data_IF_420651610269
#
_entry.id   IF_420651610269
#
_cell.length_a   1.000
_cell.length_b   1.000
_cell.length_c   1.000
_cell.angle_alpha   90.00
_cell.angle_beta   90.00
_cell.angle_gamma   90.00
#
_symmetry.space_group_name_H-M   'P 1'
#
loop_
_entity.id
_entity.type
_entity.pdbx_description
1 polymer ?
#
# COMPACT_ATOMS: atom_id res chain seq x y z
N UNK A 1 1.76 -13.86 28.77
CA UNK A 1 2.55 -12.79 27.75
C UNK A 1 2.48 -14.04 26.49
N UNK A 2 1.67 -13.48 25.58
CA UNK A 2 1.16 -13.78 24.31
C UNK A 2 2.93 -14.22 23.99
N UNK A 3 3.00 -15.72 23.32
CA UNK A 3 4.21 -16.55 22.84
C UNK A 3 4.90 -16.02 21.82
N UNK A 4 4.37 -14.56 21.51
CA UNK A 4 4.63 -13.61 20.11
C UNK A 4 5.01 -12.00 20.54
N UNK A 5 5.12 -12.03 21.82
CA UNK A 5 5.96 -10.57 22.07
C UNK A 5 7.42 -10.37 21.56
N UNK A 6 7.36 -9.42 21.21
CA UNK A 6 9.26 -9.07 20.97
C UNK A 6 9.23 -9.66 19.26
N UNK A 7 8.25 -10.19 18.55
CA UNK A 7 8.76 -11.31 17.30
C UNK A 7 7.94 -10.78 16.30
N UNK A 8 8.07 -10.73 14.97
CA UNK A 8 7.32 -10.20 13.88
C UNK A 8 6.90 -11.59 13.51
N UNK A 9 6.03 -11.56 13.14
CA UNK A 9 5.07 -13.31 12.53
C UNK A 9 5.33 -12.80 10.77
N UNK A 10 5.87 -13.81 10.58
CA UNK A 10 6.48 -14.04 8.71
C UNK A 10 5.14 -15.02 8.26
N UNK A 11 5.14 -15.42 6.92
CA UNK A 11 4.84 -16.74 6.38
C UNK A 11 5.11 -17.84 6.82
N UNK A 12 6.54 -17.76 7.14
CA UNK A 12 7.18 -19.05 7.87
C UNK A 12 7.29 -19.23 9.17
N UNK A 13 6.90 -18.72 10.01
CA UNK A 13 6.58 -18.18 11.46
C UNK A 13 7.47 -16.97 11.90
N UNK A 14 6.83 -17.23 13.47
CA UNK A 14 7.81 -16.12 14.03
C UNK A 14 9.02 -15.97 14.35
N UNK A 15 9.45 -14.71 14.05
CA UNK A 15 11.14 -14.60 13.90
C UNK A 15 11.12 -13.19 14.84
N UNK A 16 12.65 -13.50 15.42
CA UNK A 16 13.01 -12.50 16.08
C UNK A 16 12.86 -10.89 15.66
N UNK A 17 12.03 -9.86 15.96
CA UNK A 17 12.08 -8.67 15.62
C UNK A 17 13.11 -7.82 15.10
N UNK A 18 14.35 -7.89 15.64
CA UNK A 18 15.96 -7.70 14.76
C UNK A 18 16.21 -8.23 13.76
N UNK A 19 15.30 -9.44 13.26
CA UNK A 19 16.07 -9.85 12.20
C UNK A 19 15.60 -9.25 10.86
N UNK A 20 14.23 -8.61 11.07
CA UNK A 20 13.64 -8.15 9.65
C UNK A 20 14.19 -7.26 8.89
N UNK A 21 15.25 -6.49 9.81
CA UNK A 21 16.23 -5.94 8.80
C UNK A 21 15.21 -4.99 8.03
N UNK A 22 16.48 -4.13 6.91
CA UNK A 22 15.34 -3.34 5.83
C UNK A 22 14.13 -3.83 5.42
N UNK A 23 13.19 -3.03 5.92
CA UNK A 23 11.42 -3.41 5.63
C UNK A 23 10.84 -2.39 4.65
N UNK A 24 10.01 -3.02 3.79
CA UNK A 24 9.17 -2.58 2.88
C UNK A 24 7.73 -2.58 3.55
N UNK A 25 7.03 -1.76 4.60
CA UNK A 25 6.13 -1.98 5.01
C UNK A 25 4.52 -2.24 4.29
N UNK A 26 4.62 -1.80 2.81
CA UNK A 26 3.78 -1.52 1.92
C UNK A 26 3.68 -1.97 0.89
N UNK A 27 3.77 -3.36 0.20
CA UNK A 27 3.81 -4.04 -0.62
C UNK A 27 2.94 -4.82 -0.94
N UNK A 28 2.57 -4.93 -2.10
CA UNK A 28 1.96 -6.31 -2.77
C UNK A 28 3.11 -7.62 -3.78
N UNK A 29 3.22 -8.27 -2.90
CA UNK A 29 4.06 -9.36 -3.31
C UNK A 29 3.15 -10.75 -4.28
N UNK A 30 2.10 -10.63 -4.24
CA UNK A 30 0.78 -11.36 -4.87
C UNK A 30 -0.29 -10.21 -5.07
N UNK A 31 -0.91 -9.84 -6.22
CA UNK A 31 -2.59 -9.46 -5.72
C UNK A 31 -3.06 -9.30 -7.02
N UNK A 32 -4.14 -9.85 -7.10
CA UNK A 32 -5.13 -9.46 -8.76
C UNK A 32 -6.27 -7.93 -7.87
N UNK A 33 -5.65 -7.40 -8.71
CA UNK A 33 -6.79 -5.78 -8.07
C UNK A 33 -8.24 -6.29 -9.21
N UNK A 34 -8.21 -6.71 -10.37
CA UNK A 34 -9.41 -7.55 -11.48
C UNK A 34 -10.30 -8.03 -10.55
N UNK A 35 -10.08 -8.87 -9.60
CA UNK A 35 -11.02 -9.25 -8.38
C UNK A 35 -12.75 -8.41 -8.40
N UNK A 36 -13.76 -8.77 -8.72
CA UNK A 36 -14.74 -8.30 -8.20
C UNK A 36 -14.98 -6.81 -9.25
N UNK A 37 -14.38 -6.58 -10.23
CA UNK A 37 -14.34 -5.96 -11.30
C UNK A 37 -14.88 -6.71 -12.28
N UNK A 38 -16.07 -6.48 -12.99
CA UNK A 38 -16.60 -6.81 -14.55
C UNK A 38 -16.30 -6.08 -15.66
N UNK A 39 -15.98 -4.87 -15.67
CA UNK A 39 -15.50 -3.99 -16.34
C UNK A 39 -14.47 -3.01 -15.86
N UNK A 40 -13.58 -2.22 -17.02
CA UNK A 40 -12.81 -1.31 -16.24
C UNK A 40 -12.91 -0.07 -15.65
N UNK A 41 -14.68 0.03 -15.88
CA UNK A 41 -15.28 0.95 -15.06
C UNK A 41 -15.51 0.48 -13.56
N UNK A 42 -15.62 -0.84 -13.51
CA UNK A 42 -16.03 -1.34 -12.00
C UNK A 42 -14.94 -1.30 -10.76
N UNK A 43 -13.21 -1.78 -12.08
CA UNK A 43 -12.36 -1.75 -11.05
C UNK A 43 -11.89 -0.31 -10.82
N UNK A 44 -12.40 0.55 -11.55
CA UNK A 44 -11.66 2.14 -11.39
C UNK A 44 -12.21 2.95 -10.63
N UNK A 45 -13.54 2.60 -10.02
CA UNK A 45 -14.21 3.26 -9.44
C UNK A 45 -15.21 3.95 -10.07
N UNK A 46 -16.46 5.07 -9.60
CA UNK A 46 -17.04 6.37 -10.92
C UNK A 46 -16.28 7.49 -10.06
N UNK A 47 -15.46 7.60 -10.17
CA UNK A 47 -14.77 9.59 -10.39
C UNK A 47 -15.09 9.62 -11.56
N UNK A 48 -15.63 11.14 -11.60
CA UNK A 48 -15.92 12.04 -12.49
C UNK A 48 -14.97 11.85 -13.85
N UNK A 49 -13.49 12.13 -13.18
CA UNK A 49 -12.64 11.39 -14.14
C UNK A 49 -13.04 10.04 -15.23
N UNK A 50 -12.69 9.24 -14.33
CA UNK A 50 -13.31 7.63 -14.45
C UNK A 50 -14.54 7.80 -15.69
N UNK A 51 -15.74 8.69 -14.92
CA UNK A 51 -17.20 8.16 -16.04
C UNK A 51 -16.49 9.09 -17.58
N UNK A 52 -15.71 10.06 -17.16
CA UNK A 52 -15.18 10.92 -18.57
C UNK A 52 -14.64 9.72 -19.32
N UNK A 53 -13.72 9.29 -18.77
CA UNK A 53 -12.75 8.19 -19.20
C UNK A 53 -13.46 6.97 -20.18
N UNK A 54 -14.59 6.85 -18.96
CA UNK A 54 -15.53 5.63 -19.55
C UNK A 54 -16.64 5.57 -20.57
N UNK A 55 -16.92 6.89 -20.71
CA UNK A 55 -18.24 7.66 -21.43
C UNK A 55 -17.69 8.47 -22.50
N UNK A 56 -16.09 8.15 -22.60
CA UNK A 56 -15.56 8.46 -24.14
C UNK A 56 -14.88 7.18 -24.11
N UNK A 57 -15.26 6.00 -24.32
CA UNK A 57 -14.70 5.10 -24.52
C UNK A 57 -13.57 5.16 -26.12
N UNK A 58 -14.50 6.41 -26.59
CA UNK A 58 -14.02 6.59 -28.22
C UNK A 58 -13.13 7.84 -28.19
N UNK A 59 -12.47 8.63 -27.32
CA UNK A 59 -11.39 9.54 -27.20
C UNK A 59 -10.22 8.94 -26.33
N UNK A 60 -9.78 7.79 -26.89
CA UNK A 60 -9.09 7.31 -26.28
C UNK A 60 -7.59 8.47 -26.48
N UNK A 61 -6.77 8.87 -24.79
CA UNK A 61 -6.23 10.15 -25.10
C UNK A 61 -4.74 9.96 -25.58
N UNK A 62 -4.72 9.09 -26.92
CA UNK A 62 -3.60 9.55 -27.66
C UNK A 62 -3.74 10.60 -28.37
N UNK A 63 -2.45 12.11 -29.30
CA UNK A 63 -2.27 12.66 -29.11
C UNK A 63 -2.19 12.22 -30.89
N UNK A 64 -3.48 12.55 -31.61
CA UNK A 64 -3.23 12.53 -32.93
C UNK A 64 -3.22 13.82 -33.25
N UNK A 65 -2.75 14.18 -34.81
CA UNK A 65 -2.04 15.09 -35.30
C UNK A 65 -3.07 16.10 -35.55
N UNK A 66 -4.40 16.03 -35.05
CA UNK A 66 -5.08 17.07 -34.55
C UNK A 66 -6.55 16.85 -33.40
N UNK A 67 -5.81 15.89 -32.63
CA UNK A 67 -6.63 16.06 -31.05
C UNK A 67 -7.28 14.22 -31.07
N UNK A 68 -7.63 14.02 -29.97
CA UNK A 68 -7.25 12.86 -29.26
C UNK A 68 -8.41 11.39 -30.33
N UNK A 69 -7.76 10.26 -30.46
CA UNK A 69 -8.09 9.22 -31.18
C UNK A 69 -9.26 8.42 -31.39
N UNK A 70 -9.91 7.17 -31.73
CA UNK A 70 -10.94 6.74 -31.92
C UNK A 70 -11.28 5.12 -30.83
N UNK A 71 -12.20 5.02 -30.30
CA UNK A 71 -12.33 3.78 -29.37
C UNK A 71 -11.89 2.05 -29.52
N UNK A 72 -11.72 1.81 -30.24
CA UNK A 72 -10.86 1.11 -31.33
C UNK A 72 -10.10 0.53 -30.38
N UNK A 73 -9.05 1.69 -30.11
CA UNK A 73 -7.53 1.85 -29.72
C UNK A 73 -7.73 1.26 -28.24
N UNK A 74 -8.29 1.84 -27.18
CA UNK A 74 -8.68 1.44 -25.85
C UNK A 74 -8.90 0.09 -25.49
N UNK A 75 -10.16 -0.37 -25.82
CA UNK A 75 -10.31 -2.07 -26.06
C UNK A 75 -9.10 -2.23 -26.23
N UNK A 76 -8.65 -2.34 -27.47
CA UNK A 76 -7.89 -3.09 -27.99
C UNK A 76 -6.44 -3.01 -27.12
N UNK A 77 -5.77 -2.14 -26.14
CA UNK A 77 -4.88 -2.14 -25.55
C UNK A 77 -5.29 -2.43 -23.73
N UNK A 78 -6.86 -2.79 -23.71
CA UNK A 78 -7.13 -3.57 -22.51
C UNK A 78 -6.55 -4.55 -22.46
N UNK A 79 -6.56 -5.81 -23.07
CA UNK A 79 -5.63 -7.22 -23.35
C UNK A 79 -4.05 -7.15 -23.51
N UNK A 80 -3.30 -5.96 -23.82
CA UNK A 80 -1.91 -6.07 -24.58
C UNK A 80 -1.08 -6.20 -23.19
N UNK A 81 0.02 -6.86 -23.51
CA UNK A 81 0.78 -7.44 -22.53
C UNK A 81 1.70 -6.15 -22.17
N UNK A 82 2.82 -6.00 -20.93
CA UNK A 82 3.66 -4.89 -20.45
C UNK A 82 4.87 -4.94 -21.61
N UNK A 83 5.18 -4.29 -22.57
CA UNK A 83 6.35 -4.49 -23.22
C UNK A 83 6.74 -3.00 -23.02
N UNK A 84 8.31 -2.93 -24.19
CA UNK A 84 8.75 -1.56 -23.68
C UNK A 84 7.88 -0.91 -24.89
N UNK A 85 7.49 -1.04 -25.81
CA UNK A 85 6.59 -0.69 -26.49
C UNK A 85 5.52 0.40 -25.94
N UNK A 86 4.87 -0.41 -25.02
CA UNK A 86 3.36 -0.43 -24.06
C UNK A 86 3.80 0.39 -22.76
N UNK A 87 5.06 0.59 -22.42
CA UNK A 87 5.98 1.06 -21.27
C UNK A 87 5.55 2.53 -20.77
N UNK A 88 5.56 3.67 -22.09
CA UNK A 88 5.36 5.08 -22.07
C UNK A 88 3.68 5.09 -21.93
N UNK A 89 2.68 4.48 -22.52
CA UNK A 89 1.57 4.49 -22.54
C UNK A 89 0.71 4.26 -21.49
N UNK A 90 1.38 2.82 -20.81
CA UNK A 90 1.14 2.32 -19.40
C UNK A 90 1.19 3.18 -18.37
N UNK A 91 2.38 3.89 -17.96
CA UNK A 91 2.56 5.10 -17.39
C UNK A 91 1.94 6.15 -17.04
N UNK A 92 1.31 6.96 -18.37
CA UNK A 92 0.57 8.14 -18.52
C UNK A 92 -1.40 7.52 -18.16
N UNK A 93 -1.19 6.24 -18.87
CA UNK A 93 -2.70 5.11 -18.99
C UNK A 93 -2.77 4.02 -17.98
N UNK A 94 -3.23 4.25 -17.22
CA UNK A 94 -2.90 3.21 -15.92
C UNK A 94 -4.14 1.73 -16.18
N UNK A 95 -5.06 1.95 -17.30
CA UNK A 95 -6.26 1.28 -17.71
C UNK A 95 -5.60 0.20 -18.83
N UNK A 96 -4.85 -0.73 -18.02
CA UNK A 96 -4.42 -2.04 -18.70
C UNK A 96 -4.17 -3.06 -17.70
N UNK A 97 -5.68 -3.63 -18.40
CA UNK A 97 -6.15 -5.05 -17.65
C UNK A 97 -4.85 -6.04 -17.30
N UNK A 98 -3.84 -6.63 -17.69
CA UNK A 98 -2.90 -7.34 -17.48
C UNK A 98 -2.12 -7.04 -16.14
N UNK A 99 -1.66 -5.44 -16.45
CA UNK A 99 -1.34 -4.55 -15.18
C UNK A 99 -1.50 -4.94 -14.07
N UNK A 100 -2.82 -5.32 -13.61
CA UNK A 100 -3.66 -5.17 -12.31
C UNK A 100 -3.35 -6.53 -12.03
N UNK A 101 -2.78 -7.12 -12.50
CA UNK A 101 -2.63 -8.40 -12.09
C UNK A 101 -0.96 -8.97 -11.59
N UNK A 102 -0.50 -8.74 -10.42
CA UNK A 102 0.87 -9.72 -9.60
C UNK A 102 0.48 -10.64 -9.60
N UNK A 103 0.24 -11.51 -10.35
CA UNK A 103 0.34 -13.19 -9.94
C UNK A 103 1.29 -14.22 -10.01
N UNK A 104 2.32 -13.97 -10.95
CA UNK A 104 3.12 -14.62 -11.67
C UNK A 104 4.06 -14.77 -10.35
N UNK A 105 4.55 -16.41 -9.67
CA UNK A 105 5.20 -16.32 -8.72
C UNK A 105 6.79 -16.21 -9.23
N UNK A 106 7.36 -16.66 -10.42
CA UNK A 106 8.61 -16.42 -11.01
C UNK A 106 9.07 -14.64 -11.31
N UNK A 107 8.22 -13.80 -11.15
CA UNK A 107 8.39 -12.26 -11.30
C UNK A 107 8.39 -12.03 -10.11
N UNK A 108 7.84 -12.49 -8.87
CA UNK A 108 7.88 -11.98 -7.40
C UNK A 108 8.75 -12.41 -6.85
N UNK A 109 9.80 -13.84 -7.37
CA UNK A 109 10.88 -14.40 -6.63
C UNK A 109 11.93 -13.34 -7.54
N UNK A 110 11.66 -13.06 -8.59
CA UNK A 110 12.98 -12.01 -9.56
C UNK A 110 13.41 -11.08 -8.75
N UNK A 111 11.99 -10.21 -8.51
CA UNK A 111 12.13 -8.62 -8.02
C UNK A 111 12.35 -8.56 -6.28
N UNK A 112 12.01 -9.90 -5.60
CA UNK A 112 12.80 -9.90 -4.27
C UNK A 112 14.20 -10.90 -3.91
N UNK A 113 14.79 -11.22 -5.20
CA UNK A 113 15.99 -11.57 -4.94
C UNK A 113 17.00 -10.28 -5.47
N UNK A 114 16.02 -9.14 -6.21
CA UNK A 114 16.72 -7.97 -6.22
C UNK A 114 16.70 -7.24 -5.17
N UNK A 115 15.84 -7.09 -4.11
CA UNK A 115 15.58 -6.45 -3.11
C UNK A 115 16.88 -6.87 -2.45
N UNK A 116 16.58 -8.48 -1.96
CA UNK A 116 18.05 -8.85 -1.06
C UNK A 116 19.54 -8.52 -1.43
N UNK A 117 19.52 -8.48 -2.83
CA UNK A 117 20.61 -8.38 -3.17
C UNK A 117 21.64 -6.79 -2.68
N UNK A 118 20.61 -6.06 -2.63
CA UNK A 118 20.74 -4.43 -2.00
C UNK A 118 20.45 -4.74 -1.16
N UNK A 119 20.68 -5.10 0.07
CA UNK A 119 20.64 -5.64 1.41
C UNK A 119 18.83 -5.32 2.42
N UNK A 120 17.95 -5.44 1.40
CA UNK A 120 16.67 -5.90 1.57
C UNK A 120 16.20 -7.13 2.09
N UNK A 121 15.43 -7.25 3.31
CA UNK A 121 15.00 -8.36 4.32
C UNK A 121 13.86 -8.61 4.09
N UNK A 122 12.72 -7.75 4.47
CA UNK A 122 11.34 -8.40 4.83
C UNK A 122 10.59 -7.45 4.08
N UNK A 123 9.76 -8.05 3.77
CA UNK A 123 8.15 -7.50 2.41
C UNK A 123 7.48 -7.76 3.32
N UNK A 124 6.37 -6.77 3.50
CA UNK A 124 4.72 -6.55 4.28
C UNK A 124 3.66 -6.80 2.80
N UNK A 125 3.29 -8.22 2.29
CA UNK A 125 2.41 -8.22 1.46
C UNK A 125 0.57 -7.66 2.32
N UNK A 126 0.58 -6.39 2.13
CA UNK A 126 -0.58 -5.79 2.48
C UNK A 126 -2.09 -6.28 1.63
N UNK A 127 -1.91 -7.55 0.93
CA UNK A 127 -3.32 -7.40 0.28
C UNK A 127 -3.92 -8.47 0.87
N UNK A 128 -5.45 -7.67 1.33
CA UNK A 128 -5.79 -8.00 1.97
C UNK A 128 -7.50 -9.13 1.30
N UNK A 129 -8.31 -9.32 2.05
CA UNK A 129 -9.31 -10.09 1.87
C UNK A 129 -9.86 -9.75 0.79
N UNK A 130 -10.63 -9.85 -0.68
CA UNK A 130 -11.25 -9.96 -1.72
C UNK A 130 -10.10 -9.60 -3.01
N UNK A 131 -8.69 -9.10 -2.83
CA UNK A 131 -7.73 -9.05 -3.85
C UNK A 131 -6.73 -10.01 -3.79
N UNK A 132 -7.24 -11.02 -3.83
CA UNK A 132 -6.52 -12.59 -4.51
C UNK A 132 -5.20 -12.81 -3.62
N UNK A 133 -5.42 -12.68 -2.52
CA UNK A 133 -4.20 -12.58 -1.16
C UNK A 133 -4.50 -14.36 -1.16
N UNK A 134 -2.71 -14.76 -1.48
CA UNK A 134 -1.84 -15.82 -1.74
C UNK A 134 -1.08 -16.73 -0.81
N UNK A 135 -1.68 -17.11 0.33
CA UNK A 135 -0.61 -17.28 1.19
C UNK A 135 0.43 -18.31 0.69
N UNK A 136 0.09 -19.35 0.05
CA UNK A 136 0.96 -20.37 -0.35
C UNK A 136 2.16 -19.61 -1.15
N UNK A 137 1.72 -18.78 -2.08
CA UNK A 137 2.78 -18.16 -3.27
C UNK A 137 3.67 -17.38 -2.21
N UNK A 138 3.06 -16.67 -1.18
CA UNK A 138 3.86 -15.91 -0.17
C UNK A 138 4.46 -16.82 0.40
N UNK A 139 4.51 -18.57 1.09
CA UNK A 139 5.57 -19.13 1.28
C UNK A 139 6.45 -19.38 0.13
N UNK A 140 6.21 -19.90 -0.85
CA UNK A 140 7.30 -20.40 -1.96
C UNK A 140 7.90 -19.05 -2.55
N UNK A 141 7.80 -18.10 -2.14
CA UNK A 141 8.69 -16.88 -2.80
C UNK A 141 9.36 -16.80 -1.39
N UNK A 142 8.86 -16.23 0.12
CA UNK A 142 9.96 -16.45 0.90
C UNK A 142 11.35 -17.92 1.35
N UNK A 143 10.56 -19.06 0.71
CA UNK A 143 11.90 -19.67 0.83
C UNK A 143 12.90 -20.09 -0.29
N UNK A 144 12.19 -19.48 -1.40
CA UNK A 144 12.75 -18.97 -2.59
C UNK A 144 13.79 -18.16 -2.62
N UNK A 145 13.86 -17.39 -1.51
CA UNK A 145 14.41 -15.88 -1.92
C UNK A 145 15.24 -15.62 -0.35
N UNK A 146 14.95 -16.38 0.58
CA UNK A 146 15.22 -15.97 1.67
C UNK A 146 15.17 -14.65 2.19
N UNK A 147 13.86 -13.87 1.70
CA UNK A 147 13.40 -13.28 2.31
C UNK A 147 11.97 -13.14 3.12
N UNK A 148 12.27 -11.93 4.33
CA UNK A 148 10.97 -12.30 4.95
C UNK A 148 10.01 -11.91 4.61
N UNK A 149 8.29 -13.00 4.74
CA UNK A 149 7.56 -11.98 3.79
C UNK A 149 6.19 -12.08 5.17
N UNK A 150 5.87 -11.08 5.86
CA UNK A 150 4.68 -10.72 6.73
C UNK A 150 3.12 -10.58 5.77
N UNK A 151 2.14 -11.54 5.84
CA UNK A 151 0.83 -11.50 5.25
C UNK A 151 -0.02 -10.38 5.73
N UNK A 152 -0.59 -10.01 5.16
CA UNK A 152 -1.31 -8.74 5.77
C UNK A 152 -2.85 -9.59 5.68
N UNK A 153 -4.09 -9.12 6.70
CA UNK A 153 -5.23 -9.60 7.18
C UNK A 153 -6.17 -8.52 7.12
N UNK A 154 -7.65 -8.57 6.86
CA UNK A 154 -8.23 -7.48 6.98
C UNK A 154 -9.15 -7.46 5.63
N UNK A 155 -10.09 -6.50 5.50
CA UNK A 155 -11.02 -6.34 4.09
C UNK A 155 -10.63 -5.04 3.46
N UNK A 156 -10.47 -4.74 2.13
CA UNK A 156 -10.60 -4.17 1.33
C UNK A 156 -11.10 -3.17 1.65
N UNK A 157 -11.50 -1.90 0.30
CA UNK A 157 -12.49 -1.40 -0.02
C UNK A 157 -13.89 -2.32 -0.35
N UNK A 158 -15.16 -1.46 -0.49
CA UNK A 158 -16.44 -1.78 -0.17
C UNK A 158 -16.47 -2.41 -2.09
N UNK A 159 -15.81 -1.91 -2.69
CA UNK A 159 -15.73 -3.10 -4.24
C UNK A 159 -15.06 -3.59 -4.27
N UNK A 160 -14.06 -4.54 -3.19
CA UNK A 160 -13.99 -5.51 -3.46
C UNK A 160 -14.45 -6.71 -1.85
N UNK A 161 -15.51 -5.78 -1.04
CA UNK A 161 -16.22 -6.66 -0.01
C UNK A 161 -16.92 -8.35 -0.53
N UNK A 162 -16.74 -9.49 0.05
CA UNK A 162 -17.94 -10.38 -0.57
C UNK A 162 -19.30 -9.72 -0.61
N UNK A 163 -19.93 -10.77 -1.41
CA UNK A 163 -21.12 -10.04 -1.80
C UNK A 163 -22.20 -10.42 -0.54
N UNK A 164 -21.96 -10.86 0.74
CA UNK A 164 -22.45 -10.87 1.76
C UNK A 164 -21.89 -10.17 3.32
N UNK A 165 -20.83 -8.91 2.62
CA UNK A 165 -20.35 -8.24 3.45
C UNK A 165 -21.67 -7.42 4.28
N UNK A 166 -22.76 -6.85 4.04
CA UNK A 166 -23.89 -5.97 4.73
C UNK A 166 -24.63 -7.54 5.43
N UNK A 167 -24.44 -8.54 5.53
CA UNK A 167 -24.96 -9.44 6.21
C UNK A 167 -24.24 -9.95 7.48
N UNK A 168 -22.37 -9.57 7.16
CA UNK A 168 -21.78 -10.03 8.41
C UNK A 168 -22.17 -9.03 9.79
N UNK A 169 -22.22 -9.74 10.56
CA UNK A 169 -21.70 -8.59 12.13
C UNK A 169 -20.41 -8.16 12.37
N UNK A 170 -20.27 -7.31 13.09
CA UNK A 170 -19.16 -6.77 13.31
C UNK A 170 -17.77 -7.72 14.18
N UNK A 171 -18.98 -8.48 14.97
CA UNK A 171 -18.03 -9.62 15.67
C UNK A 171 -17.44 -10.60 14.74
N UNK A 172 -18.76 -10.97 14.10
CA UNK A 172 -18.09 -12.05 13.07
C UNK A 172 -16.46 -11.33 11.66
N UNK A 173 -17.03 -10.35 11.55
CA UNK A 173 -15.81 -9.79 10.48
C UNK A 173 -14.18 -9.54 11.77
N UNK A 174 -14.53 -9.49 12.97
CA UNK A 174 -13.24 -9.18 14.09
C UNK A 174 -13.20 -10.91 13.83
N UNK A 175 -13.77 -11.52 14.21
CA UNK A 175 -13.24 -13.04 14.39
C UNK A 175 -12.58 -13.35 13.41
N UNK A 176 -13.40 -12.71 11.85
CA UNK A 176 -12.35 -13.79 9.99
C UNK A 176 -10.87 -13.05 10.29
N UNK A 177 -10.95 -11.56 11.15
CA UNK A 177 -9.51 -11.09 11.21
C UNK A 177 -8.35 -11.68 12.02
N UNK A 178 -8.92 -11.98 13.39
CA UNK A 178 -8.26 -12.62 14.57
C UNK A 178 -8.11 -14.06 14.08
N UNK A 179 -8.54 -15.02 13.53
CA UNK A 179 -8.52 -15.94 12.64
C UNK A 179 -7.62 -16.29 11.92
N UNK A 180 -7.35 -15.39 11.43
CA UNK A 180 -6.02 -14.31 10.42
C UNK A 180 -4.79 -14.93 10.96
N UNK A 181 -5.08 -14.05 12.32
CA UNK A 181 -3.64 -13.88 12.93
C UNK A 181 -3.42 -15.06 13.77
N UNK A 182 -4.66 -15.36 14.65
CA UNK A 182 -4.38 -16.32 15.87
C UNK A 182 -4.15 -17.89 15.39
N UNK A 183 -4.93 -18.36 14.39
CA UNK A 183 -5.33 -19.87 13.43
C UNK A 183 -4.15 -20.06 12.15
N UNK A 184 -4.31 -18.88 11.20
CA UNK A 184 -3.91 -18.88 9.89
C UNK A 184 -4.85 -18.93 9.02
N UNK A 185 -4.15 -19.40 7.82
CA UNK A 185 -4.61 -19.51 6.45
C UNK A 185 -4.39 -21.26 5.82
N UNK A 186 -5.04 -21.33 4.56
CA UNK A 186 -4.40 -22.55 3.86
C UNK A 186 -3.08 -23.42 4.58
N UNK A 187 -3.73 -23.80 6.07
CA UNK A 187 -3.38 -25.00 6.75
C UNK A 187 -2.04 -24.54 7.80
N UNK A 188 -2.37 -23.07 8.08
CA UNK A 188 -1.58 -22.50 9.73
C UNK A 188 -1.01 -21.46 9.06
N UNK A 189 -0.71 -20.80 7.84
CA UNK A 189 0.09 -19.65 7.77
C UNK A 189 -0.38 -17.99 8.69
N UNK A 190 -0.14 -17.64 9.06
CA UNK A 190 -0.52 -16.66 10.07
C UNK A 190 -0.29 -15.13 9.47
N UNK A 191 -0.90 -14.25 9.12
CA UNK A 191 -1.07 -12.58 9.09
C UNK A 191 -0.45 -12.11 10.57
N UNK A 192 0.77 -11.60 9.76
CA UNK A 192 1.91 -10.23 11.32
C UNK A 192 1.47 -9.14 10.98
N UNK A 193 0.00 -8.41 10.28
CA UNK A 193 -0.31 -7.13 10.11
C UNK A 193 -1.84 -7.17 9.96
N UNK A 194 -2.51 -6.49 10.65
CA UNK A 194 -4.07 -6.29 10.08
C UNK A 194 -3.64 -5.15 9.27
N UNK A 195 -4.28 -5.19 7.56
CA UNK A 195 -3.97 -4.35 7.05
C UNK A 195 -4.16 -5.21 5.47
N UNK A 196 -4.02 -4.46 4.36
CA UNK A 196 -4.67 -2.71 4.33
C UNK A 196 -5.92 -2.32 4.43
N UNK A 197 -6.60 -2.33 5.23
CA UNK A 197 -7.66 -1.62 5.39
C UNK A 197 -8.54 -0.77 4.76
N UNK A 198 -9.34 -1.23 3.93
CA UNK A 198 -9.63 0.23 3.25
C UNK A 198 -10.91 0.44 2.91
N UNK A 199 -10.54 2.43 3.06
CA UNK A 199 -11.66 3.20 3.01
C UNK A 199 -12.30 4.07 1.98
N UNK A 200 -13.14 3.83 1.53
CA UNK A 200 -13.44 4.98 0.79
C UNK A 200 -14.29 6.36 1.24
N UNK A 201 -14.30 7.52 0.46
CA UNK A 201 -14.99 9.13 0.95
C UNK A 201 -15.77 9.41 -0.02
N UNK A 202 -17.51 9.46 0.36
CA UNK A 202 -17.64 9.40 1.97
C UNK A 202 -17.26 7.80 2.39
N UNK A 203 -17.37 8.27 3.27
CA UNK A 203 -17.37 6.61 4.08
C UNK A 203 -18.24 5.76 4.15
N UNK A 204 -17.95 4.57 3.70
CA UNK A 204 -19.28 3.69 3.65
C UNK A 204 -19.14 2.56 4.98
N UNK A 205 -20.46 2.38 5.28
CA UNK A 205 -21.07 1.45 6.28
C UNK A 205 -20.52 0.00 6.70
N UNK A 206 -19.83 -0.67 5.75
CA UNK A 206 -19.26 -1.55 5.86
C UNK A 206 -17.97 -1.34 5.82
N UNK A 207 -17.10 -0.33 5.31
CA UNK A 207 -16.06 -0.02 5.55
C UNK A 207 -15.65 0.55 6.98
N UNK A 208 -16.81 1.05 7.44
CA UNK A 208 -16.66 1.67 8.66
C UNK A 208 -16.52 0.41 9.86
N UNK A 209 -17.62 -0.52 9.60
CA UNK A 209 -18.11 -1.62 10.70
C UNK A 209 -16.47 -2.27 10.40
N UNK A 210 -15.86 -2.49 9.24
CA UNK A 210 -14.31 -3.42 9.08
C UNK A 210 -13.34 -2.88 10.10
N UNK A 211 -13.38 -1.54 10.03
CA UNK A 211 -12.18 -0.37 10.63
C UNK A 211 -12.46 -0.88 11.88
N UNK A 212 -13.72 -0.93 12.49
CA UNK A 212 -14.11 -0.54 14.12
C UNK A 212 -13.49 -2.29 14.22
N UNK A 213 -14.21 -3.71 13.75
CA UNK A 213 -13.55 -4.84 14.03
C UNK A 213 -11.98 -4.74 13.64
N UNK A 214 -11.22 -4.71 12.92
CA UNK A 214 -9.58 -4.13 12.95
C UNK A 214 -9.09 -3.88 13.89
N UNK A 215 -9.91 -2.34 14.67
CA UNK A 215 -9.13 -2.05 16.02
C UNK A 215 -9.02 -3.03 16.89
N UNK A 216 -10.78 -3.39 16.95
CA UNK A 216 -10.84 -4.63 18.30
C UNK A 216 -10.06 -6.09 17.82
N UNK A 217 -9.25 -6.09 16.73
CA UNK A 217 -8.53 -7.23 16.50
C UNK A 217 -7.15 -6.44 16.57
N UNK A 218 -7.04 -5.54 16.26
CA UNK A 218 -5.24 -5.29 16.88
C UNK A 218 -5.40 -5.41 18.27
N UNK A 219 -6.67 -4.65 19.40
CA UNK A 219 -6.08 -4.62 20.42
C UNK A 219 -6.40 -6.10 21.53
N UNK A 220 -6.80 -7.05 20.70
CA UNK A 220 -7.02 -8.39 20.93
C UNK A 220 -5.81 -9.49 20.99
N UNK A 221 -5.07 -8.90 19.70
CA UNK A 221 -4.16 -9.65 19.02
C UNK A 221 -2.58 -9.19 19.62
N UNK A 222 -2.66 -7.56 19.79
CA UNK A 222 -1.19 -6.69 19.64
C UNK A 222 -0.66 -6.33 18.26
N UNK A 223 -1.26 -6.92 17.25
CA UNK A 223 -0.89 -6.84 16.12
C UNK A 223 -0.59 -5.41 15.34
N UNK A 224 0.25 -4.96 14.55
CA UNK A 224 0.21 -3.75 14.00
C UNK A 224 -1.05 -3.49 12.87
N UNK A 225 -1.60 -2.52 13.02
CA UNK A 225 -2.79 -1.90 12.11
C UNK A 225 -2.35 -1.37 10.94
N UNK A 226 -2.82 -1.63 9.61
CA UNK A 226 -2.19 -0.51 8.54
C UNK A 226 -3.74 0.46 7.53
N UNK A 227 -4.14 1.34 7.16
CA UNK A 227 -5.33 1.56 6.96
C UNK A 227 -4.54 2.27 6.00
N UNK A 228 -5.80 2.03 4.81
CA UNK A 228 -6.10 2.75 3.37
C UNK A 228 -6.89 3.87 3.45
N UNK A 229 -6.68 5.06 3.13
CA UNK A 229 -7.73 6.50 3.64
C UNK A 229 -8.23 6.41 1.88
N UNK A 230 -9.56 6.62 1.81
CA UNK A 230 -10.08 7.21 0.48
C UNK A 230 -9.20 8.63 0.29
N UNK A 231 -9.91 9.22 -1.02
CA UNK A 231 -8.70 10.27 -1.21
C UNK A 231 -8.89 11.60 -1.05
N UNK A 232 -10.45 11.69 0.00
CA UNK A 232 -10.24 13.16 0.72
C UNK A 232 -9.57 13.06 1.93
N UNK A 233 -8.62 13.83 2.31
CA UNK A 233 -8.07 14.13 3.56
C UNK A 233 -9.24 13.81 4.81
N UNK A 234 -11.10 14.04 4.49
CA UNK A 234 -11.50 13.96 5.48
C UNK A 234 -11.29 12.36 5.90
N UNK A 235 -11.08 11.77 5.01
CA UNK A 235 -11.14 10.26 5.09
C UNK A 235 -10.08 9.80 6.54
N UNK A 236 -8.86 10.51 6.59
CA UNK A 236 -7.70 10.06 7.40
C UNK A 236 -8.44 10.79 9.06
N UNK A 237 -9.16 11.81 9.01
CA UNK A 237 -9.46 12.36 9.99
C UNK A 237 -10.74 11.70 10.78
N UNK A 238 -11.79 10.80 10.13
CA UNK A 238 -12.99 10.04 10.20
C UNK A 238 -12.36 8.70 10.82
N UNK A 239 -11.21 8.25 10.14
CA UNK A 239 -10.63 7.13 10.56
C UNK A 239 -9.97 7.40 12.33
N UNK A 240 -9.29 8.52 12.41
CA UNK A 240 -8.83 8.83 13.49
C UNK A 240 -9.87 8.81 14.59
N UNK A 241 -10.89 9.68 14.31
CA UNK A 241 -12.21 9.50 15.35
C UNK A 241 -12.58 8.22 16.12
N UNK A 242 -13.11 7.47 14.72
CA UNK A 242 -13.45 6.13 14.61
C UNK A 242 -12.24 4.80 15.54
N UNK A 243 -10.57 5.39 15.51
CA UNK A 243 -9.88 4.68 16.36
C UNK A 243 -10.14 5.40 17.80
N UNK A 244 -10.20 6.80 17.87
CA UNK A 244 -10.45 6.90 19.45
C UNK A 244 -11.40 6.51 20.30
N UNK A 245 -12.95 6.74 19.30
CA UNK A 245 -13.91 5.89 19.73
C UNK A 245 -13.89 4.42 20.41
N UNK A 246 -13.22 3.57 19.51
CA UNK A 246 -12.86 2.59 19.46
C UNK A 246 -11.63 2.06 20.32
N UNK A 247 -11.10 3.28 21.72
CA UNK A 247 -10.09 3.16 22.29
C UNK A 247 -8.74 2.15 21.38
N UNK A 248 -8.57 2.71 20.22
CA UNK A 248 -7.52 2.01 19.48
C UNK A 248 -5.99 2.79 19.90
N UNK A 249 -4.89 1.99 19.53
CA UNK A 249 -3.51 2.61 20.05
C UNK A 249 -2.87 2.73 18.45
N UNK A 250 -2.96 4.90 18.13
CA UNK A 250 -2.26 5.13 17.33
C UNK A 250 -0.80 4.62 17.12
N UNK A 251 -0.24 4.68 18.20
CA UNK A 251 1.40 4.64 18.21
C UNK A 251 1.63 3.10 16.95
N UNK A 252 0.38 2.18 17.14
CA UNK A 252 0.54 0.98 16.69
C UNK A 252 -0.03 0.88 15.06
N UNK A 253 -0.37 1.74 14.67
CA UNK A 253 -1.38 2.32 13.30
C UNK A 253 -0.77 2.84 12.21
N UNK A 254 -0.64 2.53 10.78
CA UNK A 254 0.00 3.44 10.13
C UNK A 254 -1.12 4.17 8.79
N UNK A 255 -0.92 4.97 8.56
CA UNK A 255 -1.48 5.48 7.23
C UNK A 255 -1.19 5.43 5.82
N UNK A 256 -1.28 4.72 5.35
CA UNK A 256 -0.88 4.52 4.05
C UNK A 256 -0.90 5.94 2.91
N UNK A 257 -0.10 5.89 1.85
CA UNK A 257 -0.45 6.79 1.04
C UNK A 257 -0.48 8.67 0.99
N UNK A 258 0.19 8.49 2.31
CA UNK A 258 -0.48 10.18 3.20
C UNK A 258 0.30 11.13 1.97
N UNK A 259 0.95 11.00 1.54
CA UNK A 259 1.75 11.85 0.44
C UNK A 259 0.17 12.29 -0.54
N UNK A 260 -0.82 11.58 -0.83
CA UNK A 260 -1.89 11.96 -1.70
C UNK A 260 -2.98 12.22 -1.28
N UNK A 261 -3.10 11.41 0.16
CA UNK A 261 -4.17 11.96 0.87
C UNK A 261 -4.26 12.98 1.76
N UNK A 262 -2.85 13.74 2.21
CA UNK A 262 -3.12 14.80 2.86
C UNK A 262 -3.02 16.17 2.08
N UNK A 263 -3.60 17.16 2.12
CA UNK A 263 -3.49 18.43 1.36
C UNK A 263 -1.94 18.62 1.47
N UNK A 264 -1.13 18.52 0.78
CA UNK A 264 0.19 19.36 0.76
C UNK A 264 0.43 20.76 0.30
N UNK A 265 -1.26 21.39 -0.05
CA UNK A 265 -0.84 22.51 -0.72
C UNK A 265 -2.00 22.99 -0.81
N UNK A 266 -1.97 24.33 0.26
CA UNK A 266 -3.38 25.42 0.27
C UNK A 266 -3.31 26.22 -1.14
N UNK A 267 -2.52 26.33 -2.10
CA UNK A 267 -2.35 27.31 -2.67
C UNK A 267 -1.54 26.56 -3.70
N UNK A 268 -1.94 26.80 -4.79
CA UNK A 268 -0.93 26.43 -6.05
C UNK A 268 0.76 26.80 -6.13
N UNK A 269 1.75 25.64 -6.33
CA UNK A 269 2.62 25.67 -5.97
C UNK A 269 3.18 26.05 -4.69
N UNK A 270 2.26 25.69 -3.55
CA UNK A 270 2.90 25.61 -1.93
C UNK A 270 3.08 24.36 -1.71
N UNK A 271 4.20 24.06 -0.90
CA UNK A 271 4.00 22.83 -0.08
C UNK A 271 3.65 23.45 1.64
N UNK A 272 2.64 22.93 2.05
CA UNK A 272 2.25 22.66 3.75
C UNK A 272 2.40 21.75 4.15
N UNK A 273 3.71 21.33 5.10
CA UNK A 273 3.92 20.15 5.91
C UNK A 273 2.49 20.47 7.24
N UNK A 274 1.71 21.14 7.80
CA UNK A 274 1.30 21.28 8.23
C UNK A 274 0.14 20.48 8.55
N UNK A 275 -0.26 19.47 7.77
CA UNK A 275 -1.49 18.22 7.71
C UNK A 275 -1.05 17.01 8.07
N UNK A 276 0.67 16.93 8.11
CA UNK A 276 1.36 15.67 8.00
C UNK A 276 1.99 15.97 9.73
N UNK A 277 2.12 17.09 10.15
CA UNK A 277 2.80 17.38 11.11
C UNK A 277 1.73 17.03 12.57
N UNK A 278 0.56 18.06 11.68
CA UNK A 278 -1.03 17.16 12.52
C UNK A 278 -1.12 16.02 12.77
N UNK A 279 -0.87 14.98 11.59
CA UNK A 279 -1.41 13.48 11.56
C UNK A 279 -0.31 12.78 12.52
N UNK A 280 1.34 13.48 12.09
CA UNK A 280 2.40 12.77 13.40
C UNK A 280 2.22 13.29 14.90
N UNK A 281 1.10 14.30 15.29
CA UNK A 281 0.96 14.74 16.26
C UNK A 281 0.01 14.05 17.32
N UNK A 282 -0.74 12.82 16.47
CA UNK A 282 -1.72 11.75 17.01
C UNK A 282 -0.89 10.55 17.11
N UNK A 283 0.66 10.64 16.63
CA UNK A 283 1.00 9.15 17.24
C UNK A 283 1.20 8.43 16.20
N UNK A 284 0.38 8.63 15.52
CA UNK A 284 0.26 7.73 14.19
C UNK A 284 1.41 7.08 12.93
N UNK A 285 1.63 6.49 13.05
CA UNK A 285 2.75 6.55 11.87
C UNK A 285 1.95 7.05 10.13
N UNK A 286 3.08 7.55 9.60
CA UNK A 286 2.62 7.96 8.38
C UNK A 286 3.53 7.44 7.30
N UNK A 287 2.98 6.79 6.77
CA UNK A 287 3.57 5.63 5.08
C UNK A 287 3.31 6.42 4.13
N UNK A 288 4.49 7.04 3.34
CA UNK A 288 5.06 7.62 2.24
C UNK A 288 5.10 6.46 1.38
N UNK A 289 4.42 5.88 1.18
CA UNK A 289 4.76 4.54 -0.06
C UNK A 289 4.36 4.48 -1.67
N UNK A 290 4.89 5.90 -1.89
CA UNK A 290 4.85 6.06 -3.15
C UNK A 290 6.66 6.24 -3.97
N UNK A 291 7.18 6.19 -3.66
CA UNK A 291 8.75 5.60 -3.86
C UNK A 291 8.47 5.24 -4.80
N UNK A 292 9.44 5.99 -6.16
CA UNK A 292 9.28 5.07 -8.11
C UNK A 292 8.10 5.40 -8.39
N UNK A 293 7.28 6.18 -8.02
CA UNK A 293 5.98 6.55 -8.91
C UNK A 293 5.88 8.21 -9.12
N UNK A 294 6.40 8.47 -10.38
CA UNK A 294 5.98 9.86 -11.08
C UNK A 294 5.58 9.82 -12.03
N UNK A 295 4.05 9.89 -12.21
CA UNK A 295 3.39 9.83 -12.90
C UNK A 295 3.47 11.70 -13.69
N UNK A 296 3.24 12.08 -14.45
CA UNK A 296 3.34 13.55 -14.65
C UNK A 296 1.70 13.86 -14.97
N UNK A 297 0.94 12.73 -15.52
CA UNK A 297 -0.58 13.16 -15.13
C UNK A 297 -1.46 11.95 -14.15
N UNK A 298 -1.63 12.28 -13.24
CA UNK A 298 -2.30 11.43 -12.30
C UNK A 298 -3.97 11.30 -12.42
N UNK A 299 -4.13 9.91 -13.19
CA UNK A 299 -5.60 9.89 -13.45
C UNK A 299 -6.88 9.40 -12.41
N UNK A 300 -6.05 9.45 -11.10
CA UNK A 300 -7.29 9.03 -10.57
C UNK A 300 -7.66 10.31 -9.31
N UNK A 301 -7.35 11.51 -9.86
CA UNK A 301 -7.45 12.61 -8.98
C UNK A 301 -6.29 14.01 -9.42
N UNK A 302 -7.05 15.02 -9.33
CA UNK A 302 -5.96 15.93 -10.03
C UNK A 302 -4.83 16.78 -8.94
N UNK A 303 -4.08 15.32 -8.50
CA UNK A 303 -3.12 15.86 -7.68
C UNK A 303 -1.76 15.47 -8.37
N UNK A 304 -0.62 16.61 -7.92
CA UNK A 304 0.62 16.61 -8.37
C UNK A 304 1.10 15.61 -7.82
N UNK A 305 1.46 14.44 -8.39
CA UNK A 305 2.48 13.55 -7.42
C UNK A 305 3.51 13.84 -6.88
N UNK A 306 4.11 14.22 -6.21
CA UNK A 306 5.72 14.19 -5.57
C UNK A 306 6.51 12.96 -6.52
N UNK A 307 7.64 13.80 -6.63
CA UNK A 307 8.96 12.69 -6.41
C UNK A 307 9.04 12.36 -5.39
N UNK A 308 10.48 11.06 -5.62
CA UNK A 308 11.27 10.97 -4.50
C UNK A 308 12.07 12.21 -4.10
N UNK A 309 12.78 12.89 -4.26
CA UNK A 309 13.44 14.51 -4.03
C UNK A 309 12.36 14.87 -3.08
N UNK A 310 10.95 15.02 -3.50
CA UNK A 310 10.17 15.90 -2.63
C UNK A 310 9.83 15.33 -1.80
N UNK A 311 9.33 13.92 -1.88
CA UNK A 311 9.18 13.12 -0.72
C UNK A 311 9.74 12.90 0.19
N UNK A 312 11.49 13.14 0.23
CA UNK A 312 12.41 13.26 0.90
C UNK A 312 12.42 14.51 1.59
N UNK A 313 12.07 15.84 0.91
CA UNK A 313 11.84 16.77 1.68
C UNK A 313 10.76 16.72 2.78
N UNK A 314 9.54 16.11 2.59
CA UNK A 314 8.08 15.91 3.54
C UNK A 314 8.86 15.34 4.92
N UNK A 315 9.58 14.19 4.35
CA UNK A 315 10.47 13.37 5.55
C UNK A 315 11.33 14.19 6.77
N UNK A 316 12.09 14.64 5.53
CA UNK A 316 12.91 15.58 6.70
C UNK A 316 12.30 16.79 7.57
N UNK A 317 11.37 17.56 6.87
CA UNK A 317 10.78 18.49 7.68
C UNK A 317 10.30 17.83 9.17
N UNK A 318 9.39 16.59 8.54
CA UNK A 318 9.09 15.96 9.62
C UNK A 318 9.83 15.47 11.06
N UNK A 319 11.16 14.98 10.48
CA UNK A 319 11.96 14.54 11.66
C UNK A 319 12.62 15.31 12.15
N UNK A 320 12.83 16.92 11.30
CA UNK A 320 13.37 18.26 12.23
C UNK A 320 12.52 18.42 12.84
N UNK A 321 11.32 17.79 12.72
CA UNK A 321 10.24 18.71 13.87
C UNK A 321 9.78 17.31 14.80
N UNK A 322 10.79 16.76 15.22
CA UNK A 322 10.80 15.90 16.42
C UNK A 322 9.67 14.36 16.22
N UNK A 323 9.26 14.34 14.81
CA UNK A 323 8.68 13.12 14.72
C UNK A 323 9.36 11.80 13.68
N UNK A 324 10.59 12.04 14.19
CA UNK A 324 11.19 10.73 13.01
C UNK A 324 11.02 9.14 13.68
N UNK A 325 10.21 8.93 14.72
CA UNK A 325 9.97 7.78 14.95
C UNK A 325 8.64 7.18 14.28
N UNK A 326 8.01 8.30 13.68
CA UNK A 326 6.50 7.76 12.96
C UNK A 326 6.59 7.72 11.59
N UNK A 327 7.97 7.92 11.16
CA UNK A 327 7.87 8.29 9.07
C UNK A 327 8.42 6.34 8.46
N UNK A 328 7.15 5.89 7.81
CA UNK A 328 7.69 5.04 7.36
C UNK A 328 7.49 5.07 5.56
N UNK A 329 8.44 4.21 4.64
CA UNK A 329 8.36 4.62 3.39
C UNK A 329 8.24 3.11 2.89
N UNK A 330 7.55 2.95 1.60
CA UNK A 330 7.74 1.89 0.54
C UNK A 330 7.24 2.41 -0.61
N UNK A 331 7.17 1.52 -1.36
CA UNK A 331 6.78 1.85 -2.83
C UNK A 331 5.25 1.50 -3.00
N UNK A 332 4.42 0.64 -2.11
CA UNK A 332 3.29 -0.10 -2.72
C UNK A 332 3.13 -1.14 -4.45
N UNK A 333 3.61 -1.31 -4.81
CA UNK A 333 4.18 -2.07 -5.94
C UNK A 333 2.76 -3.26 -5.79
N UNK A 334 1.44 -2.21 -6.74
CA UNK A 334 0.65 -3.22 -7.18
C UNK A 334 0.32 -3.29 -8.43
N UNK A 335 1.14 -2.78 -9.47
CA UNK A 335 1.22 -2.80 -10.90
C UNK A 335 2.31 -3.72 -11.87
N UNK A 336 1.96 -4.42 -12.48
CA UNK A 336 3.05 -4.96 -13.22
C UNK A 336 3.88 -4.23 -13.96
N UNK A 337 3.91 -3.06 -14.75
CA UNK A 337 4.99 -1.96 -15.42
C UNK A 337 6.21 -1.18 -14.04
N UNK A 338 5.82 -1.26 -13.07
CA UNK A 338 6.35 -0.93 -12.25
C UNK A 338 7.63 -1.87 -11.35
N UNK A 339 7.06 -3.18 -11.70
CA UNK A 339 8.77 -3.89 -11.24
C UNK A 339 9.33 -3.79 -12.74
N UNK A 340 10.84 -3.84 -11.75
CA UNK A 340 11.44 -4.01 -12.31
C UNK A 340 11.87 -4.39 -14.26
N UNK A 341 11.49 -5.94 -14.04
CA UNK A 341 11.77 -6.99 -14.92
C UNK A 341 10.68 -6.05 -16.02
N UNK A 342 9.88 -5.53 -15.81
CA UNK A 342 8.97 -4.55 -16.95
C UNK A 342 9.59 -3.30 -17.18
N UNK A 343 10.62 -2.98 -16.83
CA UNK A 343 10.92 -1.27 -17.31
C UNK A 343 10.77 -0.66 -15.68
N UNK A 344 10.05 -0.81 -14.38
CA UNK A 344 10.05 -0.16 -13.86
C UNK A 344 10.82 -0.11 -12.74
N UNK A 345 11.04 0.12 -11.48
CA UNK A 345 12.05 0.48 -10.23
C UNK A 345 12.39 -0.60 -9.97
N UNK A 346 11.19 -1.70 -9.24
CA UNK A 346 10.94 -2.72 -8.52
C UNK A 346 11.64 -2.13 -6.94
N UNK A 347 11.12 -3.29 -5.93
CA UNK A 347 11.17 -3.29 -4.67
C UNK A 347 13.04 -2.78 -4.13
N UNK A 348 13.79 -2.84 -4.95
CA UNK A 348 15.22 -2.44 -4.62
C UNK A 348 15.71 -1.24 -4.82
N UNK A 349 13.92 -0.07 -5.25
CA UNK A 349 14.63 1.07 -5.74
C UNK A 349 14.74 1.95 -4.38
N UNK A 350 13.88 1.97 -3.17
CA UNK A 350 14.44 2.04 -1.64
C UNK A 350 15.57 1.59 -1.18
N UNK A 351 16.28 0.31 -1.21
CA UNK A 351 17.87 0.11 -0.93
C UNK A 351 18.52 0.98 -1.58
N UNK A 352 18.47 0.49 -2.44
CA UNK A 352 19.29 1.59 -4.07
C UNK A 352 19.73 2.74 -3.76
N UNK A 353 18.79 3.02 -4.80
CA UNK A 353 18.80 4.64 -5.23
C UNK A 353 18.29 5.74 -4.18
N UNK A 354 17.23 5.20 -3.25
CA UNK A 354 16.51 5.99 -2.57
C UNK A 354 17.44 6.37 -1.44
N UNK A 355 18.23 5.03 -0.47
CA UNK A 355 19.13 5.39 0.13
C UNK A 355 20.55 6.80 0.15
N UNK A 356 20.52 6.06 -1.50
CA UNK A 356 21.86 7.25 -1.94
C UNK A 356 21.45 8.97 -1.97
N UNK A 357 19.89 8.81 -2.34
CA UNK A 357 19.47 10.16 -2.56
C UNK A 357 19.36 11.04 -0.71
N UNK A 358 18.73 9.79 -0.12
CA UNK A 358 18.89 9.51 1.03
C UNK A 358 20.30 10.93 1.59
N UNK A 359 20.74 10.00 1.95
CA UNK A 359 22.39 10.63 2.18
C UNK A 359 23.02 12.11 1.12
N UNK A 360 22.64 12.03 0.14
CA UNK A 360 22.84 13.36 -0.60
C UNK A 360 21.61 14.80 -0.55
N UNK A 361 20.75 14.09 0.28
CA UNK A 361 20.30 15.17 0.93
C UNK A 361 19.90 15.52 2.70
N UNK A 362 21.20 15.09 2.91
CA UNK A 362 21.19 15.31 3.96
C UNK A 362 20.73 14.14 5.48
N UNK A 363 20.31 13.24 5.09
CA UNK A 363 20.16 12.19 6.34
C UNK A 363 20.79 11.23 6.88
N UNK A 364 21.06 11.68 7.66
CA UNK A 364 22.15 10.93 8.69
C UNK A 364 21.54 9.43 8.19
N UNK A 365 23.07 8.24 9.35
CA UNK A 365 22.86 6.74 9.02
C UNK A 365 21.93 6.73 10.18
N UNK A 366 21.49 7.75 11.19
CA UNK A 366 20.51 6.96 12.43
C UNK A 366 19.24 7.45 12.09
N UNK A 367 18.81 8.26 11.03
CA UNK A 367 17.61 8.83 10.81
C UNK A 367 17.14 7.05 9.36
N UNK A 368 18.15 7.34 8.72
CA UNK A 368 17.79 6.03 7.62
C UNK A 368 17.99 4.84 8.12
N UNK A 369 18.37 4.45 9.54
CA UNK A 369 17.95 3.23 9.82
C UNK A 369 16.89 3.60 10.91
N UNK A 370 16.56 4.57 11.57
CA UNK A 370 15.20 4.84 11.94
C UNK A 370 14.23 4.17 10.88
N UNK A 371 13.68 5.33 9.68
CA UNK A 371 13.02 5.10 8.65
C UNK A 371 12.64 3.69 7.75
N UNK A 372 14.06 2.32 7.73
CA UNK A 372 14.04 1.98 6.73
C UNK A 372 13.94 0.32 8.00
N UNK A 373 14.20 0.59 9.11
CA UNK A 373 14.46 -0.53 10.09
C UNK A 373 13.46 -0.17 11.52
N UNK A 374 14.18 0.79 12.26
CA UNK A 374 13.17 0.47 13.30
C UNK A 374 11.84 0.57 13.46
N UNK A 375 11.40 2.10 12.49
CA UNK A 375 10.11 2.22 12.22
C UNK A 375 9.25 1.06 12.18
N UNK A 376 9.90 0.47 10.28
CA UNK A 376 8.70 -0.95 10.23
C UNK A 376 9.13 -2.36 11.41
N UNK A 377 9.97 -2.00 12.11
CA UNK A 377 9.74 -3.30 13.02
C UNK A 377 9.55 -2.82 14.01
N UNK A 378 8.83 -1.69 14.67
CA UNK A 378 8.19 -1.17 15.42
C UNK A 378 6.62 -1.57 15.66
N UNK A 379 6.22 -1.53 14.34
CA UNK A 379 4.75 -1.71 13.78
C UNK A 379 4.38 -2.65 13.82
N UNK A 380 5.45 -3.85 13.20
CA UNK A 380 5.68 -4.99 12.79
C UNK A 380 5.49 -6.42 14.24
N UNK A 381 6.26 -5.56 15.56
CA UNK A 381 6.35 -6.58 16.23
C UNK A 381 5.25 -6.48 17.00
N UNK A 382 4.20 -7.93 17.50
CA UNK A 382 3.86 -7.73 18.71
C UNK A 382 3.88 -7.34 20.05
N UNK A 383 2.27 -6.53 20.67
CA UNK A 383 2.87 -6.14 21.88
C UNK A 383 2.48 -7.13 23.19
#
# INVERSE_FOLDING_TARGET
MSTRSGAVQTVLGPVPSEQVGITLPHEHVLIDMTMGASSATALLGSTESVERASAQPEAGLEPGQNGPGVAASFTAKWGRPVTLETRGDIERYWFFYGNYRLTDIDDAIYEANLFKRHGGSCLVDQTPRGLARDPRGLVQIARATGVHIVMGAGFYSQHHHPSNMSALSLGRIQDLITGDIVDGVAGGIKAGIIGEVGLSWPLHPNEEKSLRASIRSQKETGCGLSIHPGYSPDSVWDAIRIIEEEGGDLSRIAFSHVEHRLPSRPAPHSFDPKPFLDLAATGASLLLDGFGREASHRQRGPIDDPNDSVRLNYLMTLAEAGYENQLLISHDLALQHWYRRYGGFGWQHIPDTVQQLMRYKGFDQGLIDRILIENPRRLLTFS
#
